data_IF_060236344063
#
_entry.id   IF_060236344063
#
_cell.length_a   1.000
_cell.length_b   1.000
_cell.length_c   1.000
_cell.angle_alpha   90.00
_cell.angle_beta   90.00
_cell.angle_gamma   90.00
#
_symmetry.space_group_name_H-M   'P 1'
#
loop_
_entity.id
_entity.type
_entity.pdbx_description
1 polymer ?
#
# COMPACT_ATOMS: atom_id res chain seq x y z
N UNK A 1 -19.26 -10.45 -23.55
CA UNK A 1 -19.13 -8.75 -23.29
C UNK A 1 -19.50 -8.55 -22.44
N UNK A 2 -18.69 -8.40 -20.91
CA UNK A 2 -19.31 -8.40 -19.81
C UNK A 2 -18.76 -6.87 -19.27
N UNK A 3 -18.02 -5.98 -19.72
CA UNK A 3 -17.72 -4.84 -19.67
C UNK A 3 -18.69 -3.71 -20.12
N UNK A 4 -18.32 -2.68 -19.18
CA UNK A 4 -19.37 -1.43 -20.11
C UNK A 4 -18.22 -1.20 -21.17
N UNK A 5 -18.66 -0.28 -22.39
CA UNK A 5 -17.87 0.51 -22.94
C UNK A 5 -17.11 1.53 -22.96
N UNK A 6 -18.24 2.00 -21.98
CA UNK A 6 -18.17 3.82 -21.59
C UNK A 6 -18.41 4.24 -20.46
N UNK A 7 -18.02 5.03 -19.47
CA UNK A 7 -18.11 5.63 -17.73
C UNK A 7 -19.41 6.82 -18.24
N UNK A 8 -20.31 6.68 -18.04
CA UNK A 8 -21.41 7.63 -18.16
C UNK A 8 -20.62 9.36 -17.86
N UNK A 9 -20.61 10.32 -18.69
CA UNK A 9 -20.55 11.50 -18.44
C UNK A 9 -18.98 11.74 -18.33
N UNK A 10 -18.44 10.79 -18.41
CA UNK A 10 -16.29 9.95 -17.95
C UNK A 10 -15.76 10.25 -18.92
N UNK A 11 -15.65 10.95 -20.10
CA UNK A 11 -14.71 10.58 -21.07
C UNK A 11 -13.79 10.40 -21.00
N UNK A 12 -12.63 11.37 -20.52
CA UNK A 12 -11.34 11.13 -20.08
C UNK A 12 -10.82 9.84 -19.38
N UNK A 13 -11.63 9.32 -18.45
CA UNK A 13 -11.69 8.24 -17.85
C UNK A 13 -11.78 6.92 -18.41
N UNK A 14 -12.70 7.41 -19.52
CA UNK A 14 -13.20 6.50 -20.98
C UNK A 14 -11.85 6.26 -21.42
N UNK A 15 -11.43 7.09 -21.97
CA UNK A 15 -10.23 7.24 -23.01
C UNK A 15 -9.42 5.94 -22.06
N UNK A 16 -8.72 6.68 -20.44
CA UNK A 16 -7.79 6.28 -20.30
C UNK A 16 -7.61 4.77 -19.94
N UNK A 17 -9.22 4.35 -19.51
CA UNK A 17 -9.77 3.12 -18.78
C UNK A 17 -9.77 1.42 -20.57
N UNK A 18 -10.06 1.96 -21.52
CA UNK A 18 -10.62 1.60 -22.53
C UNK A 18 -9.94 1.67 -23.86
N UNK A 19 -8.44 0.43 -24.04
CA UNK A 19 -8.01 0.92 -25.19
C UNK A 19 -8.26 -0.19 -26.49
N UNK A 20 -8.96 0.75 -26.96
CA UNK A 20 -9.22 0.12 -28.66
C UNK A 20 -8.16 -0.77 -29.06
N UNK A 21 -8.51 -1.87 -29.79
CA UNK A 21 -7.55 -2.81 -30.29
C UNK A 21 -7.83 -2.97 -31.92
N UNK A 22 -6.87 -3.86 -32.52
CA UNK A 22 -7.54 -3.53 -33.98
C UNK A 22 -8.59 -4.30 -34.45
N UNK A 23 -9.41 -5.15 -33.38
CA UNK A 23 -10.41 -6.44 -33.30
C UNK A 23 -11.39 -5.49 -33.25
N UNK A 24 -11.79 -4.43 -32.97
CA UNK A 24 -12.96 -3.45 -32.48
C UNK A 24 -13.18 -4.14 -31.22
N UNK A 25 -12.07 -4.61 -30.26
CA UNK A 25 -12.34 -4.73 -29.26
C UNK A 25 -11.65 -4.16 -28.04
N UNK A 26 -11.74 -4.51 -26.71
CA UNK A 26 -10.73 -3.11 -26.14
C UNK A 26 -10.47 -3.76 -24.62
N UNK A 27 -9.29 -3.15 -24.41
CA UNK A 27 -8.82 -3.60 -22.95
C UNK A 27 -9.45 -2.54 -22.02
N UNK A 28 -9.56 -3.31 -21.35
CA UNK A 28 -10.16 -2.45 -20.03
C UNK A 28 -9.03 -2.75 -18.59
N UNK A 29 -8.42 -1.67 -18.35
CA UNK A 29 -7.43 -1.48 -17.74
C UNK A 29 -8.07 -0.58 -16.25
N UNK A 30 -8.36 -1.90 -15.29
CA UNK A 30 -8.56 -1.77 -13.72
C UNK A 30 -7.82 -1.04 -13.15
N UNK A 31 -6.70 -0.39 -13.21
CA UNK A 31 -5.77 0.33 -11.76
C UNK A 31 -4.68 -0.69 -11.70
N UNK A 32 -4.67 -1.90 -12.19
CA UNK A 32 -4.24 -2.79 -11.07
C UNK A 32 -2.54 -3.12 -11.33
N UNK A 33 -1.22 -3.10 -10.64
CA UNK A 33 -0.43 -3.20 -11.27
C UNK A 33 -0.43 -4.91 -11.10
N UNK A 34 0.73 -6.00 -12.20
CA UNK A 34 2.03 -6.97 -11.87
C UNK A 34 1.94 -7.50 -12.99
N UNK A 35 2.87 -8.15 -12.67
CA UNK A 35 4.10 -9.07 -13.59
C UNK A 35 3.62 -10.81 -13.72
N UNK A 36 3.88 -10.78 -14.57
CA UNK A 36 4.41 -12.76 -15.23
C UNK A 36 5.57 -12.81 -15.83
N UNK A 37 5.81 -14.13 -14.04
CA UNK A 37 7.18 -14.65 -14.14
C UNK A 37 7.60 -15.66 -14.98
N UNK A 38 8.46 -16.16 -15.21
CA UNK A 38 9.29 -17.11 -16.33
C UNK A 38 8.22 -18.47 -16.27
N UNK A 39 7.55 -18.42 -14.85
CA UNK A 39 6.51 -19.53 -15.15
C UNK A 39 5.00 -19.31 -15.69
N UNK A 40 5.20 -18.63 -15.90
CA UNK A 40 3.97 -17.64 -16.48
C UNK A 40 2.86 -17.54 -15.47
N UNK A 41 3.23 -17.45 -14.12
CA UNK A 41 2.56 -16.72 -12.91
C UNK A 41 2.21 -15.67 -13.32
N UNK A 42 1.13 -15.43 -12.60
CA UNK A 42 0.22 -13.61 -12.25
C UNK A 42 0.68 -13.32 -11.00
N UNK A 43 1.68 -12.83 -10.51
CA UNK A 43 2.11 -11.71 -9.83
C UNK A 43 1.07 -10.50 -9.50
N UNK A 44 0.21 -10.33 -8.42
CA UNK A 44 -0.67 -9.02 -8.26
C UNK A 44 0.37 -7.75 -7.34
N UNK A 45 0.70 -6.67 -7.52
CA UNK A 45 1.41 -5.76 -6.89
C UNK A 45 0.46 -5.00 -6.06
N UNK A 46 -0.58 -4.93 -6.63
CA UNK A 46 -1.95 -3.44 -5.70
C UNK A 46 -1.64 -2.37 -7.07
N UNK A 47 -2.58 -1.50 -6.43
CA UNK A 47 -3.27 -0.43 -7.19
C UNK A 47 -2.14 0.49 -7.63
N UNK A 48 -2.32 0.58 -8.98
CA UNK A 48 -1.35 1.72 -9.15
C UNK A 48 -1.13 3.27 -8.53
N UNK A 49 -2.59 3.83 -7.96
CA UNK A 49 -2.96 4.70 -7.50
C UNK A 49 -1.91 5.03 -6.49
N UNK A 50 -2.10 3.35 -5.52
CA UNK A 50 -1.16 3.29 -4.06
C UNK A 50 -0.01 3.26 -3.77
N UNK A 51 0.55 3.08 -5.52
CA UNK A 51 2.45 2.83 -5.16
C UNK A 51 2.68 3.62 -4.76
N UNK A 52 3.76 3.64 -3.70
CA UNK A 52 4.53 4.58 -3.29
C UNK A 52 6.32 5.07 -4.13
N UNK A 53 6.07 6.33 -4.67
CA UNK A 53 7.71 6.68 -5.58
C UNK A 53 8.00 7.18 -4.82
N UNK A 54 9.32 6.69 -4.70
CA UNK A 54 10.69 7.28 -3.84
C UNK A 54 11.57 7.60 -5.44
N UNK A 55 12.87 8.80 -4.51
CA UNK A 55 14.24 9.39 -5.44
C UNK A 55 14.48 7.56 -6.33
N UNK A 56 14.29 6.75 -5.82
CA UNK A 56 15.95 5.68 -5.66
C UNK A 56 14.32 4.56 -6.77
N UNK A 57 13.24 4.21 -6.56
CA UNK A 57 12.31 2.74 -6.27
C UNK A 57 10.79 3.34 -6.45
N UNK A 58 10.43 2.65 -7.05
CA UNK A 58 8.68 2.25 -6.75
C UNK A 58 8.28 1.24 -5.66
N UNK A 59 7.66 1.09 -4.65
CA UNK A 59 7.20 0.72 -3.99
C UNK A 59 5.62 0.04 -3.58
N UNK A 60 5.71 -1.08 -4.03
CA UNK A 60 4.02 -1.76 -4.13
C UNK A 60 3.36 -2.21 -2.79
N UNK A 61 2.39 -1.61 -2.57
CA UNK A 61 1.52 -2.04 -1.78
C UNK A 61 1.61 -3.52 -0.76
N UNK A 62 0.98 -4.70 -2.06
CA UNK A 62 0.81 -5.72 -1.74
C UNK A 62 2.11 -6.88 -1.41
N UNK A 63 3.41 -6.44 -2.39
CA UNK A 63 4.75 -6.83 -1.60
C UNK A 63 5.13 -6.69 -0.12
N UNK A 64 5.27 -4.91 -0.15
CA UNK A 64 5.32 -4.34 1.17
C UNK A 64 4.47 -5.17 2.10
N UNK A 65 3.39 -4.60 2.32
CA UNK A 65 2.50 -5.16 3.29
C UNK A 65 2.60 -6.65 3.72
N UNK A 66 2.74 -7.51 2.76
CA UNK A 66 2.84 -8.86 2.52
C UNK A 66 3.65 -9.61 3.78
N UNK A 67 4.98 -8.90 4.04
CA UNK A 67 6.04 -8.86 4.68
C UNK A 67 5.59 -8.54 5.88
N UNK A 68 5.43 -7.49 6.36
CA UNK A 68 4.69 -7.33 7.89
C UNK A 68 3.70 -7.62 8.86
N UNK A 69 2.48 -7.99 7.74
CA UNK A 69 1.21 -9.06 7.98
C UNK A 69 1.74 -10.58 7.84
N UNK A 70 3.52 -10.90 7.88
CA UNK A 70 3.33 -12.23 8.91
C UNK A 70 3.87 -11.93 10.34
N UNK A 71 4.47 -11.01 10.53
CA UNK A 71 4.13 -10.47 12.32
C UNK A 71 3.17 -11.26 12.83
N UNK A 72 3.16 -12.47 13.63
CA UNK A 72 2.19 -12.38 14.63
C UNK A 72 1.32 -11.48 15.64
N UNK A 73 1.59 -10.63 15.71
CA UNK A 73 1.16 -9.61 16.55
C UNK A 73 0.29 -8.31 15.48
N UNK A 74 0.59 -8.79 14.26
CA UNK A 74 0.14 -7.90 12.92
C UNK A 74 -1.24 -8.18 12.57
N UNK A 75 -2.38 -7.62 12.84
CA UNK A 75 -4.07 -7.72 12.41
C UNK A 75 -3.85 -7.17 10.49
N UNK A 76 -2.99 -5.89 10.21
CA UNK A 76 -2.94 -5.43 8.94
C UNK A 76 -1.86 -4.88 8.79
N UNK A 77 -1.34 -4.37 7.92
CA UNK A 77 -0.89 -3.27 7.51
C UNK A 77 -0.74 -2.17 6.27
N UNK A 78 -0.47 -1.41 6.57
CA UNK A 78 -0.52 -0.23 5.48
C UNK A 78 0.72 0.41 4.43
N UNK A 79 1.16 -0.01 3.67
CA UNK A 79 2.28 1.49 3.07
C UNK A 79 1.87 2.35 2.54
N UNK A 80 2.07 3.45 2.95
CA UNK A 80 1.84 4.60 2.88
C UNK A 80 3.14 6.02 2.46
N UNK A 81 2.82 6.89 1.52
CA UNK A 81 4.18 7.75 1.32
C UNK A 81 3.69 8.96 1.87
N UNK A 82 4.62 9.46 2.29
CA UNK A 82 4.65 10.79 3.13
C UNK A 82 5.56 11.79 2.51
N UNK A 83 4.84 13.03 2.27
CA UNK A 83 5.36 14.47 1.73
C UNK A 83 5.25 14.25 0.32
N UNK A 84 6.32 15.05 -0.49
CA UNK A 84 5.54 15.49 -2.19
C UNK A 84 6.07 14.40 -3.28
N UNK A 85 5.09 14.68 -4.02
CA UNK A 85 4.47 13.69 -5.17
C UNK A 85 5.74 12.39 -5.64
N UNK A 86 6.48 13.10 -6.48
CA UNK A 86 7.40 12.54 -6.83
C UNK A 86 8.73 11.68 -5.87
N UNK A 87 8.76 12.58 -4.30
CA UNK A 87 9.65 11.58 -3.51
C UNK A 87 9.10 11.55 -2.49
N UNK A 88 8.15 10.29 -2.28
CA UNK A 88 7.74 10.22 -0.98
C UNK A 88 8.26 9.48 0.12
N UNK A 89 8.47 9.62 1.51
CA UNK A 89 8.87 8.95 2.57
C UNK A 89 7.83 7.59 2.48
N UNK A 90 8.69 6.34 2.42
CA UNK A 90 7.80 5.37 2.12
C UNK A 90 7.60 4.86 4.28
N UNK A 91 5.95 5.24 4.78
CA UNK A 91 5.77 4.45 6.37
C UNK A 91 5.09 3.26 5.66
N UNK A 92 5.29 2.09 6.98
CA UNK A 92 4.72 1.61 7.40
C UNK A 92 3.85 1.69 8.29
N UNK A 93 2.72 1.43 8.13
CA UNK A 93 1.81 1.54 9.69
C UNK A 93 1.23 0.01 9.80
N UNK A 94 1.22 -0.29 11.24
CA UNK A 94 0.32 -1.32 11.31
C UNK A 94 -1.01 -1.22 12.10
N UNK A 95 -1.90 -2.16 12.40
CA UNK A 95 -2.63 -2.29 13.34
C UNK A 95 -2.41 -3.89 13.68
N UNK A 96 -2.38 -4.01 15.31
CA UNK A 96 -2.21 -4.77 15.89
C UNK A 96 -3.78 -5.70 16.12
N UNK A 97 -3.62 -7.22 16.19
CA UNK A 97 -4.52 -7.83 16.37
C UNK A 97 -5.17 -7.01 18.15
N UNK A 98 -4.31 -7.28 18.85
CA UNK A 98 -4.73 -6.75 20.38
C UNK A 98 -4.02 -5.17 20.48
N UNK A 99 -4.43 -4.59 21.03
CA UNK A 99 -4.57 -2.84 20.89
C UNK A 99 -3.83 -2.69 22.49
N UNK A 100 -4.01 -3.69 23.69
CA UNK A 100 -3.33 -3.47 24.73
C UNK A 100 -1.81 -4.38 24.83
N UNK A 101 -1.44 -4.18 23.85
CA UNK A 101 -0.08 -5.47 24.22
C UNK A 101 1.07 -4.59 24.18
N UNK A 102 1.20 -3.25 23.46
CA UNK A 102 2.10 -1.88 23.88
C UNK A 102 2.18 -0.72 24.62
N UNK A 103 1.24 -0.75 25.17
CA UNK A 103 1.20 0.40 26.50
C UNK A 103 2.16 1.10 27.00
N UNK A 104 3.54 -0.01 27.33
CA UNK A 104 4.63 0.57 27.98
C UNK A 104 5.91 1.09 26.67
N UNK A 105 6.32 1.72 26.51
CA UNK A 105 7.02 2.66 26.07
C UNK A 105 8.46 1.45 25.20
N UNK A 106 8.55 0.70 26.03
CA UNK A 106 9.52 -0.46 25.85
C UNK A 106 9.29 -1.41 25.18
N UNK A 107 8.10 -2.08 25.48
CA UNK A 107 7.45 -3.51 24.51
C UNK A 107 7.16 -2.63 23.29
N UNK A 108 6.82 -1.10 23.10
CA UNK A 108 6.65 -1.11 21.98
C UNK A 108 7.69 -0.69 20.59
N UNK A 109 9.35 -0.21 21.79
CA UNK A 109 10.36 -0.24 21.26
C UNK A 109 10.71 -1.50 20.40
N UNK A 110 10.94 -2.98 21.42
CA UNK A 110 10.90 -3.93 20.66
C UNK A 110 10.17 -4.18 19.76
N UNK A 111 9.19 -3.67 19.45
CA UNK A 111 8.03 -4.33 17.96
C UNK A 111 8.65 -3.26 17.09
N UNK A 112 8.85 -2.41 17.43
CA UNK A 112 9.21 -1.80 16.08
C UNK A 112 10.87 -2.58 15.52
N UNK A 113 11.57 -2.54 16.41
CA UNK A 113 12.51 -3.20 15.98
C UNK A 113 12.37 -4.53 15.14
N UNK A 114 11.82 -5.46 15.83
CA UNK A 114 11.40 -6.51 14.77
C UNK A 114 10.68 -6.53 13.27
N UNK A 115 10.07 -5.79 13.55
CA UNK A 115 9.65 -4.55 11.88
C UNK A 115 10.78 -4.76 11.53
N UNK A 116 11.10 -3.77 11.80
CA UNK A 116 12.48 -3.13 11.18
C UNK A 116 13.62 -4.57 11.10
N UNK A 117 13.89 -5.63 11.46
CA UNK A 117 14.45 -6.67 11.69
C UNK A 117 13.92 -7.15 10.32
N UNK A 118 12.47 -7.32 10.16
CA UNK A 118 11.77 -8.28 9.59
C UNK A 118 11.83 -7.73 7.91
N UNK A 119 11.70 -6.13 7.89
CA UNK A 119 11.65 -5.33 6.51
C UNK A 119 13.03 -5.38 5.97
N UNK A 120 14.00 -5.51 6.73
CA UNK A 120 15.58 -5.87 6.83
C UNK A 120 15.73 -6.93 5.73
N UNK A 121 15.19 -8.07 5.80
CA UNK A 121 15.33 -9.34 5.11
C UNK A 121 14.74 -9.24 3.25
N UNK A 122 13.96 -8.21 3.21
CA UNK A 122 13.30 -8.14 2.12
C UNK A 122 13.94 -7.25 1.16
N UNK A 123 14.01 -7.63 -0.07
CA UNK A 123 14.62 -6.42 -0.75
C UNK A 123 13.24 -5.44 -0.97
N UNK A 124 12.24 -5.35 -0.73
CA UNK A 124 11.29 -4.80 -1.19
C UNK A 124 10.77 -3.33 0.09
N UNK A 125 11.61 -4.08 0.94
CA UNK A 125 11.35 -3.43 2.17
C UNK A 125 12.43 -2.82 2.95
N UNK A 126 13.54 -3.44 2.60
CA UNK A 126 14.47 -3.21 3.19
C UNK A 126 15.27 -1.62 3.49
N UNK A 127 14.78 -0.56 2.83
CA UNK A 127 14.89 0.83 2.55
C UNK A 127 13.41 1.55 3.20
N UNK A 128 12.68 0.64 3.77
CA UNK A 128 11.69 1.11 5.01
C UNK A 128 12.39 1.31 6.24
N UNK A 129 12.22 2.79 6.97
CA UNK A 129 12.92 3.13 7.69
C UNK A 129 11.70 3.34 8.86
N UNK A 130 10.91 3.70 8.94
CA UNK A 130 9.60 4.52 9.25
C UNK A 130 8.13 3.32 9.54
N UNK A 131 8.17 3.12 10.65
CA UNK A 131 7.14 2.22 11.80
C UNK A 131 6.01 2.74 12.48
N UNK A 132 4.87 2.71 12.20
CA UNK A 132 3.97 4.09 13.09
C UNK A 132 2.92 2.61 13.56
N UNK A 133 2.14 3.01 14.55
CA UNK A 133 1.23 1.89 15.02
C UNK A 133 -0.56 2.59 15.28
N UNK A 134 -1.11 2.40 14.65
CA UNK A 134 -2.56 3.19 14.65
C UNK A 134 -3.24 1.90 15.23
N UNK A 135 -4.64 2.57 16.14
CA UNK A 135 -5.24 1.35 16.66
C UNK A 135 -6.12 0.97 15.91
N UNK A 136 -6.84 1.74 15.29
CA UNK A 136 -8.44 1.24 13.82
C UNK A 136 -7.74 1.63 12.80
N UNK A 137 -7.65 1.14 11.70
CA UNK A 137 -7.72 1.55 10.25
C UNK A 137 -8.97 1.99 9.78
N UNK A 138 -9.06 2.96 9.12
CA UNK A 138 -10.15 3.79 8.59
C UNK A 138 -10.24 2.72 7.35
N UNK A 139 -11.53 2.40 7.34
CA UNK A 139 -12.18 1.17 6.35
C UNK A 139 -12.98 1.91 5.38
N UNK A 140 -13.81 1.56 4.17
CA UNK A 140 -14.88 1.68 3.55
C UNK A 140 -15.74 1.28 4.39
N UNK A 141 -16.91 2.13 5.27
CA UNK A 141 -18.00 1.36 5.72
C UNK A 141 -18.59 0.43 5.01
N UNK A 142 -18.68 0.27 3.70
CA UNK A 142 -19.37 -1.17 2.88
C UNK A 142 -18.05 -1.96 2.64
N UNK A 143 -17.07 -1.66 2.62
CA UNK A 143 -16.18 -2.97 2.77
C UNK A 143 -15.63 -2.92 3.37
N UNK A 144 -15.34 -3.59 4.50
CA UNK A 144 -14.20 -3.69 5.58
C UNK A 144 -12.34 -3.93 5.09
N UNK A 145 -12.94 -4.23 4.26
CA UNK A 145 -11.34 -4.75 3.27
C UNK A 145 -10.80 -3.56 2.88
N UNK A 146 -10.85 -2.76 2.55
CA UNK A 146 -10.46 -1.72 1.82
C UNK A 146 -10.30 -0.20 2.58
N UNK A 147 -8.64 -0.27 2.92
CA UNK A 147 -8.41 0.65 4.14
C UNK A 147 -8.29 2.06 3.03
N UNK A 148 -8.36 2.85 3.64
CA UNK A 148 -8.14 4.53 3.46
C UNK A 148 -6.81 4.71 3.11
N UNK A 149 -6.04 4.81 2.74
CA UNK A 149 -4.62 5.04 2.42
C UNK A 149 -4.57 6.51 2.84
N UNK A 150 -5.14 7.57 1.92
CA UNK A 150 -5.03 8.39 1.89
C UNK A 150 -5.56 8.90 3.38
N UNK A 151 -5.91 8.94 4.14
CA UNK A 151 -6.29 8.93 5.29
C UNK A 151 -5.03 8.84 6.08
N UNK A 152 -4.79 7.81 6.24
CA UNK A 152 -3.33 7.08 7.27
C UNK A 152 -2.27 7.92 6.50
N UNK A 153 -2.28 8.44 5.17
CA UNK A 153 -1.42 8.84 4.66
C UNK A 153 -0.70 10.53 5.40
N UNK A 154 -2.02 10.85 5.41
CA UNK A 154 -2.51 12.54 6.67
C UNK A 154 -2.29 12.38 8.19
N UNK A 155 -2.46 10.99 8.29
CA UNK A 155 -2.50 10.93 10.15
C UNK A 155 -0.93 10.77 10.52
N UNK A 156 -0.14 9.97 9.03
CA UNK A 156 1.34 9.57 9.47
C UNK A 156 1.91 10.71 9.40
N UNK A 157 1.73 11.75 8.55
CA UNK A 157 2.24 13.03 8.06
C UNK A 157 2.31 14.00 9.82
N UNK A 158 1.65 13.84 10.77
CA UNK A 158 0.99 14.09 11.84
C UNK A 158 1.87 13.77 12.99
N UNK A 159 2.36 12.45 12.62
CA UNK A 159 2.39 11.30 13.81
C UNK A 159 4.25 11.07 13.00
N UNK A 160 4.80 11.17 12.57
CA UNK A 160 6.12 10.89 12.16
C UNK A 160 6.92 11.85 12.84
N UNK A 161 8.17 11.55 13.55
CA UNK A 161 9.19 12.74 13.44
C UNK A 161 9.37 13.26 12.68
N UNK A 162 9.37 15.02 13.16
CA UNK A 162 10.37 15.79 11.89
C UNK A 162 11.80 15.38 12.29
N UNK A 163 12.36 15.22 10.97
CA UNK A 163 13.60 15.46 10.81
C UNK A 163 13.92 16.28 10.21
N UNK A 164 14.68 17.42 11.65
CA UNK A 164 15.06 18.77 10.59
C UNK A 164 16.41 18.80 10.17
#
# INVERSE_FOLDING_TARGET
PWTTQNYFKRDEATRLSKIKTNKNLFWHRMGDVGYIDKQNRLWFCGRKSQRIQTINETLFTVQCEGVFNAHPKVKRSALVGVGKTENKRPVIIVELKQSNDLKEKFIRNIFIEDLFKLGSQCRYTCKIKDFLIHQNFPVDIRHNAKISREILAQWATKNLPKYE
#
